data_IF_036961703367
#
_entry.id   IF_036961703367
#
_cell.length_a   1.000
_cell.length_b   1.000
_cell.length_c   1.000
_cell.angle_alpha   90.00
_cell.angle_beta   90.00
_cell.angle_gamma   90.00
#
_symmetry.space_group_name_H-M   'P 1'
#
loop_
_entity.id
_entity.type
_entity.pdbx_description
1 polymer ?
2 polymer ?
3 non-polymer ?
4 water ?
#
# COMPACT_ATOMS: atom_id res chain seq x y z
N UNK A 27 12.08 18.44 -11.09
CA UNK A 27 12.66 17.09 -11.31
C UNK A 27 11.81 16.38 -12.38
N UNK A 28 11.64 15.09 -12.14
CA UNK A 28 11.13 14.02 -13.02
C UNK A 28 9.61 14.14 -13.24
N UNK A 29 9.12 14.06 -14.48
CA UNK A 29 7.68 14.25 -14.74
C UNK A 29 6.85 13.10 -14.16
N UNK A 30 7.27 11.84 -14.27
CA UNK A 30 6.54 10.69 -13.68
C UNK A 30 6.37 10.97 -12.19
N UNK A 31 7.40 11.37 -11.50
CA UNK A 31 7.32 11.59 -10.03
C UNK A 31 6.31 12.72 -9.81
N UNK A 32 6.41 13.82 -10.54
CA UNK A 32 5.46 14.95 -10.30
C UNK A 32 4.03 14.49 -10.60
N UNK A 33 3.77 13.67 -11.59
CA UNK A 33 2.46 13.12 -11.97
C UNK A 33 1.94 12.27 -10.80
N UNK A 34 2.76 11.39 -10.27
CA UNK A 34 2.31 10.52 -9.20
C UNK A 34 1.96 11.39 -7.99
N UNK A 35 2.68 12.46 -7.73
CA UNK A 35 2.34 13.36 -6.59
C UNK A 35 0.94 13.91 -6.79
N UNK A 36 0.60 14.39 -7.98
CA UNK A 36 -0.75 15.01 -8.15
C UNK A 36 -1.82 13.95 -8.15
N UNK A 37 -1.54 12.70 -8.50
CA UNK A 37 -2.47 11.57 -8.52
C UNK A 37 -2.78 11.05 -7.10
N UNK A 38 -2.02 11.49 -6.10
CA UNK A 38 -2.11 10.90 -4.74
C UNK A 38 -3.53 11.18 -4.24
N UNK A 39 -4.29 10.15 -3.85
CA UNK A 39 -5.62 10.38 -3.26
C UNK A 39 -5.58 11.19 -1.97
N UNK A 40 -6.72 11.85 -1.75
CA UNK A 40 -7.00 12.61 -0.52
C UNK A 40 -7.06 11.63 0.67
N UNK A 41 -6.79 12.18 1.84
CA UNK A 41 -6.93 11.47 3.15
C UNK A 41 -8.37 10.94 3.34
N UNK A 42 -8.47 9.77 4.01
CA UNK A 42 -9.72 9.05 4.35
C UNK A 42 -9.76 9.00 5.88
N UNK A 43 -10.87 9.35 6.50
CA UNK A 43 -11.04 9.17 7.97
C UNK A 43 -11.55 7.79 8.26
N UNK A 44 -11.09 7.24 9.42
CA UNK A 44 -11.58 5.92 9.89
C UNK A 44 -13.02 5.94 10.46
N UNK A 45 -13.33 6.99 11.17
CA UNK A 45 -14.69 7.16 11.81
C UNK A 45 -15.14 5.93 12.59
N UNK A 46 -14.34 5.52 13.60
CA UNK A 46 -14.74 4.42 14.46
C UNK A 46 -16.05 4.86 15.12
N UNK A 47 -16.97 3.93 15.22
CA UNK A 47 -18.36 4.19 15.68
C UNK A 47 -18.32 4.58 17.16
N UNK A 48 -18.66 5.82 17.54
CA UNK A 48 -18.51 6.26 18.91
C UNK A 48 -19.58 5.64 19.83
N UNK A 49 -20.55 4.93 19.27
CA UNK A 49 -21.61 4.29 20.09
C UNK A 49 -21.17 2.89 20.46
N UNK A 50 -20.10 2.36 19.87
CA UNK A 50 -19.75 0.92 20.03
C UNK A 50 -18.64 0.82 21.06
N UNK A 51 -18.77 -0.11 22.06
CA UNK A 51 -17.70 -0.31 23.02
C UNK A 51 -16.39 -0.72 22.34
N UNK A 52 -15.34 -0.22 22.89
CA UNK A 52 -13.95 -0.53 22.45
C UNK A 52 -13.77 -2.03 22.64
N UNK A 53 -13.19 -2.70 21.63
CA UNK A 53 -13.07 -4.17 21.57
C UNK A 53 -12.14 -4.52 20.41
N UNK A 54 -11.64 -5.75 20.39
CA UNK A 54 -10.88 -6.25 19.20
C UNK A 54 -11.80 -6.23 17.98
N UNK A 55 -13.07 -6.59 18.12
CA UNK A 55 -14.04 -6.68 17.00
C UNK A 55 -14.23 -5.25 16.46
N UNK A 56 -14.34 -4.25 17.33
CA UNK A 56 -14.59 -2.88 16.86
C UNK A 56 -13.33 -2.42 16.07
N UNK A 57 -12.15 -2.65 16.59
CA UNK A 57 -10.90 -2.15 15.97
C UNK A 57 -10.72 -2.83 14.61
N UNK A 58 -10.92 -4.14 14.54
CA UNK A 58 -10.79 -4.91 13.28
C UNK A 58 -11.88 -4.48 12.30
N UNK A 59 -13.15 -4.29 12.72
CA UNK A 59 -14.24 -3.76 11.86
C UNK A 59 -13.81 -2.39 11.29
N UNK A 60 -13.31 -1.51 12.13
CA UNK A 60 -12.93 -0.13 11.73
C UNK A 60 -11.82 -0.20 10.68
N UNK A 61 -10.82 -1.02 10.95
CA UNK A 61 -9.70 -1.15 9.98
C UNK A 61 -10.13 -1.79 8.67
N UNK A 62 -10.96 -2.84 8.66
CA UNK A 62 -11.43 -3.43 7.40
C UNK A 62 -12.32 -2.48 6.63
N UNK A 63 -13.16 -1.67 7.31
CA UNK A 63 -13.96 -0.64 6.64
C UNK A 63 -13.05 0.40 5.97
N UNK A 64 -12.02 0.84 6.67
CA UNK A 64 -11.07 1.85 6.19
C UNK A 64 -10.35 1.25 4.95
N UNK A 65 -9.98 -0.01 5.00
CA UNK A 65 -9.29 -0.64 3.82
C UNK A 65 -10.22 -0.72 2.64
N UNK A 66 -11.46 -1.15 2.85
CA UNK A 66 -12.45 -1.23 1.76
C UNK A 66 -12.59 0.13 1.04
N UNK A 67 -12.67 1.26 1.74
CA UNK A 67 -12.81 2.59 1.13
C UNK A 67 -11.49 2.94 0.43
N UNK A 68 -10.36 2.67 1.06
CA UNK A 68 -9.07 3.03 0.42
C UNK A 68 -8.89 2.18 -0.82
N UNK A 69 -9.34 0.93 -0.85
CA UNK A 69 -9.19 0.12 -2.08
C UNK A 69 -9.89 0.80 -3.24
N UNK A 70 -11.07 1.39 -3.05
CA UNK A 70 -11.74 2.10 -4.17
C UNK A 70 -10.83 3.18 -4.72
N UNK A 71 -10.19 4.00 -3.91
CA UNK A 71 -9.33 5.14 -4.37
C UNK A 71 -8.02 4.60 -4.98
N UNK A 72 -7.55 3.49 -4.45
CA UNK A 72 -6.33 2.82 -5.04
C UNK A 72 -6.62 2.43 -6.48
N UNK A 73 -7.78 1.87 -6.75
CA UNK A 73 -8.12 1.45 -8.14
C UNK A 73 -8.13 2.67 -9.06
N UNK A 74 -8.66 3.79 -8.63
CA UNK A 74 -8.68 5.02 -9.43
C UNK A 74 -7.28 5.59 -9.60
N UNK A 75 -6.46 5.51 -8.55
CA UNK A 75 -5.06 6.00 -8.58
C UNK A 75 -4.26 5.23 -9.63
N UNK A 76 -4.47 3.92 -9.67
CA UNK A 76 -3.63 3.04 -10.53
C UNK A 76 -3.81 3.47 -11.99
N UNK A 77 -5.01 3.93 -12.31
CA UNK A 77 -5.30 4.32 -13.72
C UNK A 77 -4.49 5.56 -14.12
N UNK A 78 -3.89 6.34 -13.22
CA UNK A 78 -3.08 7.52 -13.56
C UNK A 78 -1.63 7.10 -13.84
N UNK A 79 -1.27 5.86 -13.53
CA UNK A 79 0.16 5.44 -13.65
C UNK A 79 0.43 5.23 -15.13
N UNK A 80 1.48 5.82 -15.73
CA UNK A 80 1.65 5.71 -17.18
C UNK A 80 1.71 4.24 -17.62
N UNK A 81 0.88 3.88 -18.58
CA UNK A 81 0.83 2.52 -19.15
C UNK A 81 -0.10 1.56 -18.46
N UNK A 82 -0.49 1.80 -17.20
CA UNK A 82 -1.30 0.80 -16.47
C UNK A 82 -2.62 0.51 -17.22
N UNK A 83 -3.31 1.57 -17.63
CA UNK A 83 -4.67 1.47 -18.25
C UNK A 83 -4.58 0.85 -19.65
N UNK A 84 -3.39 0.72 -20.21
CA UNK A 84 -3.18 0.10 -21.56
C UNK A 84 -3.03 -1.42 -21.43
N UNK A 85 -2.67 -1.94 -20.25
CA UNK A 85 -2.71 -3.39 -20.00
C UNK A 85 -4.15 -3.90 -20.20
N UNK A 86 -4.30 -5.21 -20.40
CA UNK A 86 -5.62 -5.85 -20.42
C UNK A 86 -6.25 -5.66 -19.04
N UNK A 87 -7.57 -5.58 -18.98
CA UNK A 87 -8.27 -5.58 -17.68
C UNK A 87 -7.84 -6.80 -16.84
N UNK A 88 -7.53 -7.96 -17.43
CA UNK A 88 -7.08 -9.13 -16.67
C UNK A 88 -5.74 -8.80 -16.00
N UNK A 89 -4.82 -8.19 -16.72
CA UNK A 89 -3.50 -7.85 -16.13
C UNK A 89 -3.69 -6.75 -15.08
N UNK A 90 -4.50 -5.73 -15.33
CA UNK A 90 -4.73 -4.66 -14.31
C UNK A 90 -5.24 -5.33 -13.02
N UNK A 91 -6.22 -6.24 -13.15
CA UNK A 91 -6.79 -6.97 -11.99
C UNK A 91 -5.67 -7.76 -11.28
N UNK A 92 -4.81 -8.45 -12.03
CA UNK A 92 -3.77 -9.34 -11.48
C UNK A 92 -2.77 -8.53 -10.62
N UNK A 93 -2.38 -7.39 -11.14
CA UNK A 93 -1.36 -6.55 -10.47
C UNK A 93 -1.99 -6.05 -9.16
N UNK A 94 -3.25 -5.57 -9.25
CA UNK A 94 -3.90 -5.06 -8.03
C UNK A 94 -4.18 -6.19 -7.04
N UNK A 95 -4.57 -7.38 -7.47
CA UNK A 95 -4.81 -8.51 -6.57
C UNK A 95 -3.52 -8.95 -5.83
N UNK A 96 -2.36 -8.78 -6.47
CA UNK A 96 -1.10 -9.16 -5.81
C UNK A 96 -0.58 -8.00 -4.93
N UNK A 97 -0.83 -6.74 -5.26
CA UNK A 97 -0.12 -5.63 -4.59
C UNK A 97 -0.97 -4.84 -3.58
N UNK A 98 -2.28 -5.04 -3.58
CA UNK A 98 -3.18 -4.11 -2.84
C UNK A 98 -2.74 -3.92 -1.37
N UNK A 99 -2.34 -4.98 -0.69
CA UNK A 99 -2.03 -4.88 0.77
C UNK A 99 -0.67 -4.16 0.94
N UNK A 100 0.25 -4.31 0.00
CA UNK A 100 1.49 -3.52 0.01
C UNK A 100 1.18 -2.03 -0.11
N UNK A 101 0.25 -1.69 -1.01
CA UNK A 101 -0.12 -0.28 -1.23
C UNK A 101 -0.77 0.30 0.05
N UNK A 102 -1.68 -0.47 0.63
CA UNK A 102 -2.34 -0.03 1.92
C UNK A 102 -1.25 0.20 3.00
N UNK A 103 -0.32 -0.75 3.13
CA UNK A 103 0.68 -0.70 4.21
C UNK A 103 1.61 0.48 3.95
N UNK A 104 2.08 0.71 2.71
CA UNK A 104 2.95 1.86 2.46
C UNK A 104 2.28 3.15 2.90
N UNK A 105 0.97 3.29 2.66
CA UNK A 105 0.22 4.48 3.09
C UNK A 105 0.33 4.66 4.61
N UNK A 106 0.11 3.59 5.34
CA UNK A 106 0.17 3.67 6.84
C UNK A 106 1.58 4.05 7.26
N UNK A 107 2.58 3.43 6.62
CA UNK A 107 4.00 3.67 6.94
C UNK A 107 4.34 5.15 6.69
N UNK A 108 3.99 5.71 5.54
CA UNK A 108 4.30 7.12 5.20
C UNK A 108 3.67 8.08 6.24
N UNK A 109 2.40 7.81 6.57
CA UNK A 109 1.67 8.70 7.51
C UNK A 109 2.33 8.64 8.88
N UNK A 110 3.07 7.58 9.18
CA UNK A 110 3.63 7.35 10.54
C UNK A 110 5.04 7.88 10.70
N UNK A 111 5.70 8.40 9.68
CA UNK A 111 7.14 8.72 9.75
C UNK A 111 7.47 9.79 10.81
N UNK A 112 6.54 10.71 11.09
CA UNK A 112 6.78 11.80 12.09
C UNK A 112 6.43 11.32 13.51
N UNK A 113 5.92 10.11 13.67
CA UNK A 113 5.44 9.58 14.98
C UNK A 113 6.48 8.59 15.56
N UNK A 114 6.31 8.23 16.82
CA UNK A 114 7.22 7.31 17.52
C UNK A 114 6.45 6.13 18.06
N UNK A 115 6.67 4.96 17.49
CA UNK A 115 6.05 3.71 17.98
C UNK A 115 4.51 3.78 17.90
N UNK A 116 4.00 4.56 16.94
CA UNK A 116 2.55 4.68 16.68
C UNK A 116 2.28 4.56 15.18
N UNK A 117 1.19 3.92 14.82
CA UNK A 117 0.79 3.76 13.40
C UNK A 117 -0.41 4.64 13.08
N UNK A 118 -0.22 5.53 12.12
CA UNK A 118 -1.29 6.47 11.70
C UNK A 118 -2.15 5.79 10.64
N UNK A 119 -3.08 4.92 10.96
CA UNK A 119 -3.98 4.33 9.98
C UNK A 119 -4.76 5.46 9.32
N UNK A 120 -5.16 6.44 10.14
CA UNK A 120 -5.89 7.66 9.71
C UNK A 120 -5.64 8.75 10.75
N UNK A 121 -5.97 10.01 10.45
CA UNK A 121 -5.68 11.11 11.39
C UNK A 121 -6.51 10.90 12.68
N UNK A 122 -7.67 10.27 12.53
CA UNK A 122 -8.55 9.91 13.69
C UNK A 122 -8.36 8.43 14.11
N UNK A 123 -7.27 7.77 13.75
CA UNK A 123 -7.12 6.36 14.15
C UNK A 123 -5.64 5.98 14.22
N UNK A 124 -5.03 6.39 15.31
CA UNK A 124 -3.57 6.25 15.58
C UNK A 124 -3.41 5.16 16.62
N UNK A 125 -2.74 4.07 16.27
CA UNK A 125 -2.64 2.87 17.15
C UNK A 125 -1.27 2.82 17.81
N UNK A 126 -1.27 2.81 19.15
CA UNK A 126 -0.05 2.56 19.95
C UNK A 126 0.00 1.06 20.27
N UNK A 127 1.02 0.67 21.01
CA UNK A 127 1.31 -0.75 21.34
C UNK A 127 0.12 -1.38 22.11
N UNK A 128 -0.39 -0.69 23.13
CA UNK A 128 -1.55 -1.18 23.90
C UNK A 128 -2.72 -1.45 22.96
N UNK A 129 -3.00 -0.52 22.03
CA UNK A 129 -4.16 -0.67 21.13
C UNK A 129 -3.88 -1.85 20.19
N UNK A 130 -2.63 -2.01 19.77
CA UNK A 130 -2.31 -3.14 18.86
C UNK A 130 -2.55 -4.48 19.60
N UNK A 131 -2.11 -4.57 20.86
CA UNK A 131 -2.34 -5.79 21.69
C UNK A 131 -3.86 -6.05 21.84
N UNK A 132 -4.64 -5.00 22.16
CA UNK A 132 -6.12 -5.11 22.30
C UNK A 132 -6.74 -5.61 20.99
N UNK A 133 -6.23 -5.24 19.81
CA UNK A 133 -6.81 -5.68 18.52
C UNK A 133 -6.22 -7.01 18.01
N UNK A 134 -5.26 -7.61 18.75
CA UNK A 134 -4.56 -8.86 18.35
C UNK A 134 -3.57 -8.65 17.20
N UNK A 135 -3.09 -7.41 17.07
CA UNK A 135 -2.25 -6.97 15.93
C UNK A 135 -0.84 -6.63 16.38
N UNK A 136 -0.36 -7.06 17.56
CA UNK A 136 0.97 -6.61 18.01
C UNK A 136 2.04 -7.10 17.02
N UNK A 137 2.01 -8.37 16.61
CA UNK A 137 3.09 -8.90 15.73
C UNK A 137 3.04 -8.19 14.38
N UNK A 138 1.85 -8.02 13.81
CA UNK A 138 1.71 -7.34 12.48
C UNK A 138 2.17 -5.87 12.59
N UNK A 139 1.71 -5.16 13.61
CA UNK A 139 2.01 -3.72 13.73
C UNK A 139 3.50 -3.54 14.05
N UNK A 140 4.12 -4.51 14.74
CA UNK A 140 5.57 -4.40 15.02
C UNK A 140 6.34 -4.55 13.69
N UNK A 141 5.88 -5.38 12.78
CA UNK A 141 6.54 -5.51 11.44
C UNK A 141 6.32 -4.21 10.65
N UNK A 142 5.13 -3.61 10.73
CA UNK A 142 4.88 -2.32 10.04
C UNK A 142 5.80 -1.26 10.64
N UNK A 143 5.95 -1.25 11.98
CA UNK A 143 6.87 -0.27 12.60
C UNK A 143 8.34 -0.50 12.23
N UNK A 144 8.71 -1.72 11.88
CA UNK A 144 10.07 -2.01 11.34
C UNK A 144 10.26 -1.28 10.00
N UNK A 145 9.25 -1.34 9.10
CA UNK A 145 9.28 -0.54 7.86
C UNK A 145 9.41 0.95 8.14
N UNK A 146 8.62 1.43 9.12
CA UNK A 146 8.71 2.86 9.47
C UNK A 146 10.13 3.18 9.91
N UNK A 147 10.72 2.38 10.79
CA UNK A 147 12.07 2.67 11.35
C UNK A 147 13.07 2.83 10.21
N UNK A 148 13.04 1.93 9.23
CA UNK A 148 14.04 1.99 8.16
C UNK A 148 13.79 3.19 7.24
N UNK A 149 12.53 3.51 6.96
CA UNK A 149 12.28 4.70 6.12
C UNK A 149 12.61 5.98 6.88
N UNK A 150 12.40 6.01 8.19
CA UNK A 150 12.80 7.22 8.97
C UNK A 150 14.31 7.41 8.89
N UNK A 151 15.08 6.35 9.07
CA UNK A 151 16.56 6.46 9.04
C UNK A 151 17.07 6.84 7.65
N UNK A 152 16.32 6.47 6.60
CA UNK A 152 16.67 6.83 5.21
C UNK A 152 16.05 8.18 4.81
N UNK A 153 15.32 8.85 5.67
CA UNK A 153 14.63 10.14 5.41
C UNK A 153 13.82 10.04 4.12
N UNK A 154 12.92 9.07 4.09
CA UNK A 154 12.00 8.89 2.95
C UNK A 154 11.22 10.18 2.65
N UNK A 155 11.27 10.60 1.39
CA UNK A 155 10.54 11.81 0.93
C UNK A 155 9.22 11.39 0.29
N UNK A 156 8.23 12.28 0.22
CA UNK A 156 6.95 11.93 -0.44
C UNK A 156 7.19 11.50 -1.90
N UNK A 157 8.12 12.15 -2.60
CA UNK A 157 8.44 11.81 -3.99
C UNK A 157 8.81 10.31 -4.10
N UNK A 158 9.65 9.85 -3.19
CA UNK A 158 10.16 8.47 -3.16
C UNK A 158 9.03 7.54 -2.77
N UNK A 159 8.24 7.91 -1.77
CA UNK A 159 7.06 7.13 -1.37
C UNK A 159 6.14 6.84 -2.56
N UNK A 160 5.71 7.89 -3.27
CA UNK A 160 4.72 7.66 -4.34
C UNK A 160 5.33 6.80 -5.47
N UNK A 161 6.64 6.98 -5.71
CA UNK A 161 7.29 6.20 -6.78
C UNK A 161 7.43 4.72 -6.33
N UNK A 162 7.77 4.49 -5.08
CA UNK A 162 7.86 3.10 -4.58
C UNK A 162 6.49 2.46 -4.55
N UNK A 163 5.40 3.16 -4.25
CA UNK A 163 4.07 2.55 -4.29
C UNK A 163 3.70 2.09 -5.71
N UNK A 164 4.03 2.93 -6.70
CA UNK A 164 3.81 2.51 -8.12
C UNK A 164 4.71 1.32 -8.50
N UNK A 165 5.98 1.31 -8.07
CA UNK A 165 6.87 0.17 -8.35
C UNK A 165 6.33 -1.09 -7.69
N UNK A 166 5.84 -0.99 -6.45
CA UNK A 166 5.28 -2.16 -5.74
C UNK A 166 4.11 -2.77 -6.53
N UNK A 167 3.26 -1.90 -7.11
CA UNK A 167 2.17 -2.39 -7.97
C UNK A 167 2.74 -3.13 -9.19
N UNK A 168 3.68 -2.50 -9.87
CA UNK A 168 4.21 -3.05 -11.14
C UNK A 168 5.02 -4.33 -10.89
N UNK A 169 5.71 -4.41 -9.76
CA UNK A 169 6.63 -5.53 -9.39
C UNK A 169 5.96 -6.53 -8.45
N UNK A 170 4.64 -6.74 -8.55
CA UNK A 170 3.94 -7.50 -7.50
C UNK A 170 3.99 -9.01 -7.70
N UNK A 171 4.57 -9.48 -8.79
CA UNK A 171 4.85 -10.94 -9.01
C UNK A 171 3.59 -11.83 -9.03
N UNK A 172 2.53 -11.30 -9.64
CA UNK A 172 1.37 -12.17 -9.99
C UNK A 172 1.84 -13.37 -10.82
N UNK A 173 1.23 -14.51 -10.52
CA UNK A 173 1.46 -15.74 -11.35
C UNK A 173 0.56 -15.72 -12.60
N UNK A 174 -0.35 -14.77 -12.72
CA UNK A 174 -1.44 -14.82 -13.75
C UNK A 174 -1.24 -13.81 -14.88
N UNK A 175 -0.06 -13.22 -15.09
CA UNK A 175 0.10 -12.14 -16.10
C UNK A 175 -0.03 -12.70 -17.52
N UNK A 176 -0.75 -12.00 -18.38
CA UNK A 176 -0.89 -12.34 -19.83
C UNK A 176 0.32 -11.78 -20.57
N UNK A 177 0.54 -10.47 -20.47
CA UNK A 177 1.57 -9.73 -21.23
C UNK A 177 2.75 -9.47 -20.29
N UNK A 178 3.60 -10.47 -20.12
CA UNK A 178 4.85 -10.40 -19.30
C UNK A 178 5.71 -9.22 -19.76
N UNK A 179 5.88 -9.00 -21.06
CA UNK A 179 6.73 -7.92 -21.61
C UNK A 179 6.17 -6.56 -21.24
N UNK A 180 4.85 -6.35 -21.30
CA UNK A 180 4.26 -5.02 -21.03
C UNK A 180 4.41 -4.68 -19.53
N UNK A 181 4.30 -5.72 -18.72
CA UNK A 181 4.44 -5.53 -17.24
C UNK A 181 5.92 -5.25 -16.90
N UNK A 182 6.83 -5.94 -17.59
CA UNK A 182 8.26 -5.57 -17.42
C UNK A 182 8.50 -4.13 -17.87
N UNK A 183 7.91 -3.68 -18.98
CA UNK A 183 8.08 -2.30 -19.46
C UNK A 183 7.56 -1.29 -18.41
N UNK A 184 6.44 -1.60 -17.75
CA UNK A 184 5.88 -0.73 -16.68
C UNK A 184 6.88 -0.64 -15.50
N UNK A 185 7.41 -1.79 -15.12
CA UNK A 185 8.46 -1.80 -14.08
C UNK A 185 9.61 -0.91 -14.50
N UNK A 186 10.06 -1.04 -15.77
CA UNK A 186 11.27 -0.32 -16.20
C UNK A 186 11.00 1.18 -16.20
N UNK A 187 9.83 1.59 -16.67
CA UNK A 187 9.51 3.04 -16.70
C UNK A 187 9.56 3.65 -15.28
N UNK A 188 9.00 2.91 -14.33
CA UNK A 188 8.92 3.43 -12.95
C UNK A 188 10.26 3.36 -12.22
N UNK A 189 10.99 2.30 -12.48
CA UNK A 189 12.40 2.18 -12.03
C UNK A 189 13.27 3.34 -12.54
N UNK A 190 13.14 3.62 -13.84
CA UNK A 190 13.86 4.76 -14.45
C UNK A 190 13.47 6.08 -13.79
N UNK A 191 12.18 6.26 -13.48
CA UNK A 191 11.80 7.51 -12.78
C UNK A 191 12.45 7.62 -11.41
N UNK A 192 12.46 6.53 -10.63
CA UNK A 192 13.14 6.56 -9.32
C UNK A 192 14.64 6.90 -9.50
N UNK A 193 15.27 6.22 -10.44
CA UNK A 193 16.73 6.39 -10.65
C UNK A 193 17.06 7.84 -11.10
N UNK A 194 16.21 8.38 -11.99
CA UNK A 194 16.41 9.77 -12.48
C UNK A 194 16.16 10.74 -11.32
N UNK A 195 15.11 10.50 -10.54
CA UNK A 195 14.85 11.34 -9.35
C UNK A 195 16.07 11.34 -8.45
N UNK A 196 16.59 10.16 -8.11
CA UNK A 196 17.72 10.07 -7.15
C UNK A 196 19.00 10.66 -7.74
N UNK A 197 19.18 10.54 -9.05
CA UNK A 197 20.41 11.06 -9.68
C UNK A 197 20.44 12.58 -9.55
N UNK A 198 19.27 13.19 -9.66
CA UNK A 198 19.14 14.66 -9.57
C UNK A 198 19.09 15.22 -8.17
N UNK A 199 18.39 14.55 -7.26
CA UNK A 199 18.07 15.14 -5.95
C UNK A 199 19.07 14.65 -4.89
N UNK A 200 19.75 13.51 -5.14
CA UNK A 200 20.58 12.88 -4.11
C UNK A 200 21.94 12.50 -4.69
N UNK A 201 22.66 13.50 -5.17
CA UNK A 201 24.01 13.26 -5.70
C UNK A 201 24.98 12.80 -4.62
N UNK A 202 24.73 13.07 -3.35
CA UNK A 202 25.60 12.64 -2.23
C UNK A 202 25.62 11.11 -2.11
N UNK A 203 24.58 10.44 -2.61
CA UNK A 203 24.49 8.96 -2.45
C UNK A 203 24.11 8.36 -3.79
N UNK A 204 25.06 8.00 -4.67
CA UNK A 204 24.74 7.51 -6.00
C UNK A 204 24.03 6.15 -6.01
N UNK A 205 23.92 5.53 -4.84
CA UNK A 205 23.22 4.21 -4.75
C UNK A 205 21.90 4.32 -3.98
N UNK A 206 21.38 5.53 -3.76
CA UNK A 206 20.13 5.68 -2.99
C UNK A 206 18.95 4.99 -3.70
N UNK A 207 18.83 5.04 -5.01
CA UNK A 207 17.72 4.35 -5.67
C UNK A 207 17.72 2.87 -5.31
N UNK A 208 18.89 2.22 -5.40
CA UNK A 208 18.98 0.80 -5.04
C UNK A 208 18.69 0.55 -3.58
N UNK A 209 19.09 1.43 -2.68
CA UNK A 209 18.69 1.33 -1.26
C UNK A 209 17.15 1.33 -1.16
N UNK A 210 16.48 2.24 -1.89
CA UNK A 210 15.05 2.25 -1.84
C UNK A 210 14.46 0.94 -2.38
N UNK A 211 15.00 0.43 -3.47
CA UNK A 211 14.53 -0.88 -3.98
C UNK A 211 14.75 -1.97 -2.93
N UNK A 212 15.82 -1.88 -2.14
CA UNK A 212 16.12 -2.94 -1.15
C UNK A 212 15.17 -2.88 0.04
N UNK A 213 14.26 -1.90 0.13
CA UNK A 213 13.22 -1.84 1.17
C UNK A 213 12.02 -2.70 0.76
N UNK A 214 11.91 -3.10 -0.50
CA UNK A 214 10.70 -3.78 -1.01
C UNK A 214 10.55 -5.20 -0.45
N UNK A 215 11.61 -5.96 -0.14
CA UNK A 215 11.37 -7.29 0.46
C UNK A 215 10.59 -7.20 1.79
N UNK A 216 10.97 -6.30 2.67
CA UNK A 216 10.23 -6.21 3.96
C UNK A 216 8.79 -5.82 3.73
N UNK A 217 8.54 -4.97 2.75
CA UNK A 217 7.15 -4.62 2.45
C UNK A 217 6.39 -5.87 1.99
N UNK A 218 6.96 -6.67 1.10
CA UNK A 218 6.34 -7.93 0.62
C UNK A 218 6.07 -8.85 1.82
N UNK A 219 7.06 -9.01 2.69
CA UNK A 219 6.94 -9.89 3.88
C UNK A 219 5.78 -9.39 4.74
N UNK A 220 5.75 -8.08 4.99
CA UNK A 220 4.76 -7.56 5.96
C UNK A 220 3.38 -7.67 5.31
N UNK A 221 3.25 -7.46 4.03
CA UNK A 221 1.95 -7.59 3.29
C UNK A 221 1.44 -9.03 3.37
N UNK A 222 2.32 -9.99 3.18
CA UNK A 222 1.87 -11.40 3.17
C UNK A 222 1.34 -11.72 4.57
N UNK A 223 2.05 -11.29 5.60
CA UNK A 223 1.62 -11.48 7.02
C UNK A 223 0.23 -10.87 7.20
N UNK A 224 0.00 -9.71 6.65
CA UNK A 224 -1.26 -8.95 6.89
C UNK A 224 -2.38 -9.70 6.21
N UNK A 225 -2.19 -10.10 4.99
CA UNK A 225 -3.23 -10.82 4.20
C UNK A 225 -3.57 -12.11 4.96
N UNK A 226 -2.56 -12.83 5.43
CA UNK A 226 -2.84 -14.12 6.13
C UNK A 226 -3.64 -13.81 7.40
N UNK A 227 -3.24 -12.80 8.19
CA UNK A 227 -3.90 -12.38 9.46
C UNK A 227 -5.37 -12.06 9.18
N UNK A 228 -5.65 -11.21 8.20
CA UNK A 228 -7.07 -10.84 7.92
C UNK A 228 -7.84 -11.96 7.24
N UNK A 229 -7.19 -12.83 6.47
CA UNK A 229 -7.91 -13.99 5.88
C UNK A 229 -8.39 -14.85 7.06
N UNK A 230 -7.59 -14.95 8.12
CA UNK A 230 -7.94 -15.83 9.26
C UNK A 230 -9.10 -15.18 10.02
N UNK A 231 -9.08 -13.86 10.20
CA UNK A 231 -10.23 -13.12 10.78
C UNK A 231 -11.48 -13.35 9.91
N UNK A 232 -11.39 -13.34 8.58
CA UNK A 232 -12.51 -13.69 7.68
C UNK A 232 -13.05 -15.08 8.03
N UNK A 233 -12.19 -16.10 8.10
CA UNK A 233 -12.62 -17.51 8.32
C UNK A 233 -13.34 -17.62 9.68
N UNK A 234 -12.89 -16.88 10.68
CA UNK A 234 -13.44 -16.92 12.07
C UNK A 234 -14.85 -16.31 12.10
N UNK A 235 -15.17 -15.38 11.19
CA UNK A 235 -16.54 -14.92 10.90
C UNK A 235 -17.12 -13.96 11.93
N UNK A 236 -16.30 -13.31 12.75
CA UNK A 236 -16.76 -12.38 13.83
C UNK A 236 -16.66 -10.91 13.41
N UNK A 237 -16.06 -10.61 12.25
CA UNK A 237 -15.84 -9.22 11.81
C UNK A 237 -16.49 -9.05 10.45
N UNK A 238 -17.52 -8.16 10.33
CA UNK A 238 -18.16 -7.90 9.06
C UNK A 238 -17.15 -7.20 8.15
N UNK A 239 -17.14 -7.59 6.87
CA UNK A 239 -16.24 -7.04 5.85
C UNK A 239 -17.06 -6.69 4.61
N UNK A 240 -16.77 -5.56 3.96
CA UNK A 240 -17.48 -5.10 2.75
C UNK A 240 -16.94 -5.85 1.52
N UNK A 241 -17.67 -5.78 0.40
CA UNK A 241 -17.53 -6.66 -0.79
C UNK A 241 -16.13 -6.54 -1.40
N UNK A 242 -15.65 -5.32 -1.65
CA UNK A 242 -14.33 -5.12 -2.32
C UNK A 242 -13.19 -5.68 -1.44
N UNK A 243 -13.14 -5.38 -0.15
CA UNK A 243 -12.10 -5.96 0.75
C UNK A 243 -12.10 -7.49 0.69
N UNK A 244 -13.30 -8.07 0.74
CA UNK A 244 -13.48 -9.53 0.68
C UNK A 244 -12.97 -10.11 -0.64
N UNK A 245 -13.29 -9.44 -1.75
CA UNK A 245 -12.88 -9.84 -3.11
C UNK A 245 -11.34 -9.91 -3.12
N UNK A 246 -10.68 -8.90 -2.53
CA UNK A 246 -9.18 -8.88 -2.57
C UNK A 246 -8.58 -9.92 -1.62
N UNK A 247 -9.18 -10.16 -0.46
CA UNK A 247 -8.71 -11.20 0.48
C UNK A 247 -8.86 -12.57 -0.16
N UNK A 248 -9.94 -12.77 -0.90
CA UNK A 248 -10.31 -14.10 -1.46
C UNK A 248 -9.35 -14.43 -2.62
N UNK A 249 -8.88 -13.42 -3.36
CA UNK A 249 -8.09 -13.58 -4.61
C UNK A 249 -6.96 -14.60 -4.38
N UNK A 250 -6.35 -14.55 -3.20
CA UNK A 250 -5.35 -15.54 -2.69
C UNK A 250 -6.06 -16.47 -1.69
N UNK B 3 -17.60 -9.30 -10.54
CA UNK B 3 -16.33 -8.74 -9.93
C UNK B 3 -16.51 -7.23 -9.67
N UNK B 4 -16.47 -6.78 -8.41
CA UNK B 4 -16.50 -5.31 -8.14
C UNK B 4 -15.18 -4.69 -8.64
N UNK B 5 -14.07 -5.40 -8.44
CA UNK B 5 -12.74 -4.94 -8.94
C UNK B 5 -12.82 -4.65 -10.44
N UNK B 6 -13.34 -5.58 -11.26
CA UNK B 6 -13.53 -5.39 -12.73
C UNK B 6 -14.46 -4.21 -13.00
N UNK B 7 -15.58 -4.13 -12.26
CA UNK B 7 -16.55 -3.02 -12.44
C UNK B 7 -15.85 -1.67 -12.25
N UNK B 8 -15.05 -1.54 -11.18
CA UNK B 8 -14.38 -0.25 -10.87
C UNK B 8 -13.29 0.03 -11.91
N UNK B 9 -12.60 -0.99 -12.39
CA UNK B 9 -11.55 -0.77 -13.42
C UNK B 9 -12.20 -0.29 -14.73
N UNK B 10 -13.45 -0.66 -15.00
CA UNK B 10 -14.17 -0.32 -16.26
C UNK B 10 -14.81 1.07 -16.18
N UNK B 11 -15.20 1.54 -14.99
CA UNK B 11 -16.09 2.71 -14.79
C UNK B 11 -15.40 4.01 -15.20
#
# INVERSE_FOLDING_TARGET
MGSSHHHHHHSSGLVPRGSHMPAKKPYNKIVSHLLVAEPEKIYAMPDPTVPDSDIKALTTLCDLADRELVVIIGWAKHIPGFSTLSLADQMSLLQSAWMEILILGVVYRSLSFEDELVYADDYIMDEDQSKLAGLLDLNNAILQLVKKYKSMKLEKEEFVTLKAIALANSDSMHIEDVEAVQKLQDVLHEALQDYEAGQHMEDPRRAGKMLMTLPLLRQTSTKAVQHFYNIKLEGKVPMHKLFLEMLEAKV
NNSLLLHLLKSQTIP
#
